data_IF_669092735631
#
_entry.id   IF_669092735631
#
_cell.length_a   1.000
_cell.length_b   1.000
_cell.length_c   1.000
_cell.angle_alpha   90.00
_cell.angle_beta   90.00
_cell.angle_gamma   90.00
#
_symmetry.space_group_name_H-M   'P 1'
#
loop_
_entity.id
_entity.type
_entity.pdbx_description
1 polymer ?
#
# COMPACT_ATOMS: atom_id res chain seq x y z
N UNK A 1 -11.73 -1.95 14.14
CA UNK A 1 -12.39 -1.68 13.32
C UNK A 1 -12.22 -0.14 12.22
N UNK A 2 -10.89 0.14 12.03
CA UNK A 2 -10.81 1.28 11.61
C UNK A 2 -9.89 1.16 10.06
N UNK A 3 -10.04 -0.44 9.93
CA UNK A 3 -9.24 -0.65 8.39
C UNK A 3 -10.53 -0.80 7.64
N UNK A 4 -10.80 -0.23 6.62
CA UNK A 4 -11.96 0.36 5.32
C UNK A 4 -12.27 -1.41 5.49
N UNK A 5 -13.31 -1.54 5.61
CA UNK A 5 -13.98 -2.51 5.31
C UNK A 5 -13.90 -2.85 3.91
N UNK A 6 -13.87 -4.02 3.42
CA UNK A 6 -13.78 -4.26 2.05
C UNK A 6 -14.56 -3.86 1.02
N UNK A 7 -14.28 -2.85 -0.18
CA UNK A 7 -15.29 -2.63 -0.87
C UNK A 7 -15.69 -3.64 -2.20
N UNK A 8 -16.72 -3.70 -2.31
CA UNK A 8 -17.05 -5.22 -3.07
C UNK A 8 -16.52 -6.60 -2.97
N UNK A 9 -16.93 -7.64 -3.63
CA UNK A 9 -16.62 -8.87 -3.13
C UNK A 9 -15.15 -9.09 -3.89
N UNK A 10 -14.06 -9.44 -3.53
CA UNK A 10 -12.59 -10.17 -4.36
C UNK A 10 -13.14 -11.16 -4.96
N UNK A 11 -13.50 -11.41 -6.44
CA UNK A 11 -13.53 -12.59 -6.55
C UNK A 11 -12.95 -13.75 -6.99
N UNK A 12 -13.90 -14.68 -6.58
CA UNK A 12 -13.72 -16.17 -6.06
C UNK A 12 -12.37 -16.65 -7.35
N UNK A 13 -12.45 -16.83 -8.60
CA UNK A 13 -11.23 -17.11 -9.20
C UNK A 13 -10.47 -15.48 -9.64
N UNK A 14 -9.55 -15.07 -9.70
CA UNK A 14 -8.71 -14.14 -9.92
C UNK A 14 -7.71 -14.10 -11.23
N UNK A 15 -7.82 -15.64 -12.16
CA UNK A 15 -7.49 -15.84 -13.80
C UNK A 15 -8.49 -15.95 -14.55
N UNK A 16 -10.26 -16.24 -13.68
CA UNK A 16 -10.98 -16.01 -14.37
C UNK A 16 -11.22 -14.76 -15.20
N UNK A 17 -11.72 -13.69 -14.03
CA UNK A 17 -11.62 -12.65 -13.63
C UNK A 17 -11.02 -11.57 -14.01
N UNK A 18 -9.87 -11.77 -14.18
CA UNK A 18 -8.94 -11.21 -14.92
C UNK A 18 -9.04 -11.47 -16.69
N UNK A 19 -9.40 -12.88 -17.29
CA UNK A 19 -9.73 -13.14 -18.56
C UNK A 19 -11.13 -12.27 -19.12
N UNK A 20 -11.70 -11.82 -18.03
CA UNK A 20 -12.93 -10.95 -18.69
C UNK A 20 -12.48 -9.40 -18.41
N UNK A 21 -11.34 -8.87 -18.17
CA UNK A 21 -11.04 -7.34 -18.45
C UNK A 21 -11.18 -7.05 -20.09
N UNK A 22 -12.33 -6.06 -20.28
CA UNK A 22 -12.58 -5.51 -21.17
C UNK A 22 -10.67 -5.19 -21.76
N UNK A 23 -10.89 -5.45 -23.39
CA UNK A 23 -9.87 -5.43 -24.00
C UNK A 23 -8.74 -3.88 -24.30
N UNK A 24 -10.22 -3.19 -24.13
CA UNK A 24 -9.52 -1.86 -23.96
C UNK A 24 -8.65 -1.27 -22.82
N UNK A 25 -8.92 -2.09 -21.83
CA UNK A 25 -8.39 -2.03 -20.71
C UNK A 25 -7.33 -3.27 -20.54
N UNK A 26 -6.70 -4.02 -21.21
CA UNK A 26 -5.93 -4.82 -21.23
C UNK A 26 -4.15 -3.69 -21.92
N UNK A 27 -3.05 -4.04 -21.30
CA UNK A 27 -1.75 -4.01 -21.38
C UNK A 27 -1.23 -3.74 -23.14
N UNK A 28 -1.81 -5.10 -23.58
CA UNK A 28 -1.60 -5.20 -24.28
C UNK A 28 -2.47 -4.55 -25.91
N UNK A 29 -3.43 -4.12 -25.62
CA UNK A 29 -4.38 -3.20 -26.60
C UNK A 29 -3.64 -1.95 -27.31
N UNK A 30 -4.28 -3.11 -29.00
CA UNK A 30 -3.28 -1.76 -30.04
C UNK A 30 -4.04 -0.70 -29.51
N UNK A 31 -4.17 1.03 -30.07
CA UNK A 31 -4.04 2.18 -29.69
C UNK A 31 -5.70 2.15 -29.79
N UNK A 32 -5.90 2.02 -31.07
CA UNK A 32 -7.09 1.69 -31.76
C UNK A 32 -8.41 0.88 -30.99
N UNK A 33 -7.87 0.13 -30.29
CA UNK A 33 -8.72 -0.80 -29.02
C UNK A 33 -8.76 0.58 -27.89
N UNK A 34 -7.68 0.58 -27.39
CA UNK A 34 -7.29 1.48 -26.80
C UNK A 34 -8.35 2.81 -26.08
N UNK A 35 -8.50 3.28 -27.62
CA UNK A 35 -9.18 4.19 -27.39
C UNK A 35 -11.36 4.07 -27.34
N UNK A 36 -11.48 2.83 -27.17
CA UNK A 36 -12.65 2.52 -27.07
C UNK A 36 -13.22 2.32 -25.63
N UNK A 37 -13.40 3.75 -25.21
CA UNK A 37 -13.88 3.88 -23.82
C UNK A 37 -14.14 5.60 -24.01
N UNK A 38 -15.01 5.28 -23.00
CA UNK A 38 -15.65 7.43 -22.38
C UNK A 38 -14.60 7.55 -21.28
N UNK A 39 -14.18 8.62 -21.17
CA UNK A 39 -13.70 9.39 -20.09
C UNK A 39 -14.58 10.34 -19.37
N UNK A 40 -14.62 10.11 -18.33
CA UNK A 40 -15.00 11.16 -17.20
C UNK A 40 -13.64 11.48 -16.72
N UNK A 41 -13.80 13.30 -16.51
CA UNK A 41 -12.96 14.13 -16.19
C UNK A 41 -13.28 14.52 -14.91
N UNK A 42 -12.42 14.85 -14.10
CA UNK A 42 -12.60 15.78 -12.65
C UNK A 42 -13.16 17.55 -13.51
N UNK A 43 -13.79 18.21 -12.62
CA UNK A 43 -14.24 18.92 -12.41
C UNK A 43 -12.99 20.30 -11.91
N UNK A 44 -12.75 19.55 -10.54
CA UNK A 44 -12.29 20.62 -9.61
C UNK A 44 -10.55 19.71 -9.62
N UNK A 45 -10.00 20.85 -8.44
CA UNK A 45 -8.59 19.99 -8.51
C UNK A 45 -8.28 20.38 -6.81
N UNK A 46 -7.51 19.22 -6.56
CA UNK A 46 -7.36 19.18 -5.18
C UNK A 46 -7.73 17.02 -4.81
N UNK A 47 -7.64 17.18 -3.30
CA UNK A 47 -7.36 15.29 -3.42
C UNK A 47 -8.30 15.02 -3.25
N UNK A 48 -8.73 14.03 -3.49
CA UNK A 48 -9.90 13.08 -3.74
C UNK A 48 -9.86 12.79 -1.77
N UNK A 49 -10.54 12.75 -1.47
CA UNK A 49 -11.24 12.71 0.00
C UNK A 49 -12.29 11.62 0.41
N UNK A 50 -12.92 10.94 -0.58
CA UNK A 50 -13.80 10.32 -0.58
C UNK A 50 -14.06 9.69 -1.92
N UNK A 51 -14.87 8.33 -1.94
CA UNK A 51 -14.92 7.74 -3.23
C UNK A 51 -16.40 6.99 -2.91
N UNK A 52 -17.45 6.85 -3.27
CA UNK A 52 -18.41 6.15 -2.65
C UNK A 52 -18.40 4.68 -3.60
N UNK A 53 -17.57 3.95 -3.29
CA UNK A 53 -17.42 2.51 -3.81
C UNK A 53 -18.63 1.70 -4.05
N UNK A 54 -19.68 1.87 -3.00
CA UNK A 54 -20.65 1.26 -3.48
C UNK A 54 -21.56 1.95 -4.50
N UNK A 55 -22.01 3.02 -4.27
CA UNK A 55 -22.49 3.92 -5.30
C UNK A 55 -21.81 3.16 -6.87
N UNK A 56 -20.12 3.54 -6.98
CA UNK A 56 -19.67 3.41 -8.11
C UNK A 56 -20.35 1.88 -8.79
N UNK A 57 -19.98 0.89 -7.77
CA UNK A 57 -20.40 -0.56 -8.28
C UNK A 57 -21.57 -1.07 -8.37
N UNK A 58 -22.85 -0.08 -8.05
CA UNK A 58 -24.36 -0.38 -8.15
C UNK A 58 -24.43 0.54 -9.53
N UNK A 59 -23.79 1.14 -9.87
CA UNK A 59 -24.08 2.01 -11.01
C UNK A 59 -23.63 1.46 -11.95
N UNK A 60 -22.35 1.32 -11.90
CA UNK A 60 -21.68 0.34 -13.23
C UNK A 60 -22.88 -1.04 -13.29
N UNK A 61 -23.17 -1.67 -12.29
CA UNK A 61 -23.81 -2.95 -12.32
C UNK A 61 -25.28 -2.98 -13.60
N UNK A 62 -25.73 -1.37 -12.64
CA UNK A 62 -27.12 -0.65 -13.22
C UNK A 62 -27.19 -1.27 -15.13
N UNK A 63 -25.88 -0.28 -15.40
CA UNK A 63 -26.11 0.15 -16.87
C UNK A 63 -24.82 -0.52 -17.47
N UNK A 64 -24.82 -2.10 -16.92
CA UNK A 64 -23.54 -3.33 -17.52
C UNK A 64 -22.11 -2.61 -18.07
N UNK A 65 -21.56 -2.09 -17.22
CA UNK A 65 -20.46 -1.02 -17.09
C UNK A 65 -19.39 -1.94 -16.54
N UNK A 66 -17.61 -1.90 -16.86
CA UNK A 66 -16.81 -1.74 -16.73
C UNK A 66 -16.11 -0.39 -16.67
N UNK A 67 -15.82 -0.06 -15.20
CA UNK A 67 -15.18 1.26 -14.69
C UNK A 67 -13.67 1.12 -13.96
N UNK A 68 -12.66 1.36 -14.83
CA UNK A 68 -11.07 1.67 -14.38
C UNK A 68 -11.30 3.07 -13.83
N UNK A 69 -10.77 2.82 -12.10
CA UNK A 69 -10.53 3.61 -11.42
C UNK A 69 -9.02 4.64 -11.78
N UNK A 70 -8.93 5.67 -12.20
CA UNK A 70 -7.80 6.30 -12.27
C UNK A 70 -6.81 7.06 -10.98
N UNK A 71 -7.63 7.30 -9.70
CA UNK A 71 -7.38 7.83 -8.87
C UNK A 71 -8.06 7.02 -7.47
N UNK A 72 -7.57 7.23 -6.12
CA UNK A 72 -8.16 6.32 -5.33
C UNK A 72 -8.33 7.64 -4.12
N UNK A 73 -8.73 7.55 -2.85
CA UNK A 73 -8.73 8.47 -1.71
C UNK A 73 -7.39 8.85 -1.49
N UNK A 74 -6.97 10.05 -0.95
CA UNK A 74 -5.57 10.11 -0.89
C UNK A 74 -4.32 11.27 -2.14
N UNK A 75 -5.47 10.90 -3.62
CA UNK A 75 -4.54 11.17 -4.83
C UNK A 75 -4.95 13.01 -4.61
N UNK A 76 -3.65 13.30 -5.41
CA UNK A 76 -4.27 14.84 -5.94
C UNK A 76 -4.62 14.22 -7.49
N UNK A 77 -5.69 15.40 -7.87
CA UNK A 77 -6.21 15.43 -9.13
C UNK A 77 -6.24 16.85 -9.86
N UNK A 78 -5.84 16.97 -11.32
CA UNK A 78 -6.02 18.80 -11.36
C UNK A 78 -7.67 18.29 -12.53
N UNK A 79 -8.35 19.66 -12.76
CA UNK A 79 -9.05 19.51 -13.31
C UNK A 79 -8.81 18.72 -14.91
N UNK A 80 -10.03 18.31 -15.79
CA UNK A 80 -10.16 18.03 -16.86
C UNK A 80 -9.12 16.19 -17.19
N UNK A 81 -8.60 15.75 -15.86
CA UNK A 81 -7.62 14.76 -15.62
C UNK A 81 -9.09 13.88 -15.75
N UNK A 82 -8.47 12.41 -16.17
CA UNK A 82 -9.59 11.32 -15.92
C UNK A 82 -9.59 10.63 -14.52
N UNK A 83 -11.10 11.10 -14.10
CA UNK A 83 -11.03 9.94 -12.69
C UNK A 83 -11.71 8.48 -13.46
N UNK A 84 -12.31 8.19 -14.46
CA UNK A 84 -12.70 7.44 -14.72
C UNK A 84 -13.05 6.76 -16.03
N UNK A 85 -12.39 5.53 -16.52
CA UNK A 85 -12.63 4.86 -18.47
C UNK A 85 -13.58 4.13 -17.98
N UNK A 86 -14.18 4.12 -18.79
CA UNK A 86 -15.66 3.97 -18.78
C UNK A 86 -15.30 2.61 -19.85
N UNK A 87 -16.05 1.47 -19.91
CA UNK A 87 -16.10 0.42 -20.96
C UNK A 87 -17.88 -0.35 -20.79
N UNK A 88 -18.53 -0.22 -21.93
CA UNK A 88 -18.41 -0.15 -23.25
C UNK A 88 -18.94 1.55 -23.29
N UNK A 89 -18.25 2.30 -23.88
CA UNK A 89 -18.49 4.21 -24.12
C UNK A 89 -20.24 4.27 -24.55
N UNK A 90 -20.72 3.56 -25.29
CA UNK A 90 -22.35 3.43 -25.85
C UNK A 90 -22.93 3.77 -24.66
N UNK A 91 -22.56 2.77 -23.58
CA UNK A 91 -23.82 2.41 -22.62
C UNK A 91 -23.20 3.47 -21.08
N UNK A 92 -22.74 4.44 -21.49
CA UNK A 92 -22.53 5.81 -20.37
C UNK A 92 -23.01 6.94 -21.29
N UNK A 93 -24.24 7.14 -20.98
CA UNK A 93 -24.40 8.62 -20.90
C UNK A 93 -23.83 9.90 -20.27
N UNK A 94 -24.40 11.65 -21.08
CA UNK A 94 -24.10 12.26 -19.84
C UNK A 94 -23.82 11.88 -18.89
N UNK A 95 -25.42 11.73 -18.28
CA UNK A 95 -26.13 11.76 -17.05
C UNK A 95 -25.21 10.60 -15.78
N UNK A 96 -24.72 9.17 -16.65
CA UNK A 96 -23.76 8.64 -16.26
C UNK A 96 -22.82 9.09 -15.91
N UNK A 97 -22.42 9.77 -16.63
CA UNK A 97 -20.71 10.50 -16.58
C UNK A 97 -20.83 11.34 -15.67
N UNK A 98 -22.54 12.50 -15.36
CA UNK A 98 -22.06 13.31 -14.35
C UNK A 98 -22.09 12.60 -12.95
N UNK A 99 -23.42 11.05 -12.93
CA UNK A 99 -23.27 10.95 -11.78
C UNK A 99 -22.18 9.84 -11.49
N UNK A 100 -21.34 9.47 -12.56
CA UNK A 100 -19.60 8.72 -11.62
C UNK A 100 -19.10 10.16 -10.87
N UNK A 101 -19.02 11.40 -11.53
CA UNK A 101 -18.40 12.47 -11.00
C UNK A 101 -18.47 12.89 -9.67
N UNK A 102 -20.28 12.87 -9.59
CA UNK A 102 -20.30 12.99 -8.37
C UNK A 102 -20.21 12.29 -6.72
N UNK A 103 -19.83 11.31 -7.40
CA UNK A 103 -19.63 9.65 -6.22
C UNK A 103 -17.82 9.98 -5.81
N UNK A 104 -17.15 11.27 -6.47
CA UNK A 104 -15.82 11.71 -5.86
C UNK A 104 -16.11 13.09 -4.95
N UNK A 105 -15.42 12.79 -3.75
CA UNK A 105 -15.26 14.26 -3.10
C UNK A 105 -13.96 14.57 -3.09
N UNK A 106 -13.84 16.36 -3.94
CA UNK A 106 -12.45 16.48 -3.99
C UNK A 106 -12.32 17.79 -3.23
N UNK A 107 -11.78 17.64 -2.29
CA UNK A 107 -11.21 18.71 -1.52
C UNK A 107 -9.98 19.22 -1.19
N UNK A 108 -9.40 20.26 -0.48
CA UNK A 108 -8.29 21.19 -0.59
C UNK A 108 -6.95 20.55 0.23
N UNK A 109 -7.73 19.50 1.47
CA UNK A 109 -7.05 18.84 2.29
C UNK A 109 -7.29 17.21 2.06
N UNK A 110 -6.10 15.97 2.38
CA UNK A 110 -5.88 14.55 2.79
C UNK A 110 -6.88 14.52 3.70
N UNK A 111 -7.83 13.16 3.96
CA UNK A 111 -8.89 12.78 4.71
C UNK A 111 -8.37 11.38 5.06
N UNK A 112 -8.11 11.37 6.63
CA UNK A 112 -7.53 9.99 6.79
C UNK A 112 -9.09 9.06 6.51
N UNK A 113 -10.07 9.02 6.48
CA UNK A 113 -11.34 8.22 6.70
C UNK A 113 -11.59 7.28 5.35
N UNK A 114 -10.54 7.47 3.90
CA UNK A 114 -10.79 6.42 3.26
C UNK A 114 -9.10 6.22 2.96
N UNK A 115 -8.20 7.12 2.95
CA UNK A 115 -6.57 6.86 3.00
C UNK A 115 -6.03 6.35 4.34
N UNK A 116 -5.73 5.23 4.33
CA UNK A 116 -4.99 4.52 5.23
C UNK A 116 -3.12 4.90 4.83
N UNK A 117 -3.17 5.05 3.51
CA UNK A 117 -1.88 5.73 3.37
C UNK A 117 -0.91 7.11 3.63
N UNK A 118 -2.17 7.75 3.78
CA UNK A 118 -1.82 9.09 4.81
C UNK A 118 -1.49 9.45 6.03
N UNK A 119 -1.88 7.90 6.85
CA UNK A 119 -1.92 7.97 8.22
C UNK A 119 -0.28 6.93 8.20
N UNK A 120 -0.25 6.54 7.21
CA UNK A 120 1.18 6.33 7.00
C UNK A 120 2.06 7.04 7.14
N UNK A 121 2.34 7.60 6.03
CA UNK A 121 3.16 9.19 5.45
C UNK A 121 2.88 9.81 6.54
N UNK A 122 1.91 10.41 7.41
CA UNK A 122 1.92 11.06 8.83
C UNK A 122 2.96 10.36 9.87
N UNK A 123 3.02 9.18 10.01
CA UNK A 123 4.11 8.51 10.87
C UNK A 123 5.60 8.50 10.00
N UNK A 124 5.64 8.48 9.10
CA UNK A 124 7.34 8.62 8.50
C UNK A 124 7.18 10.26 8.25
N UNK A 125 6.37 10.69 8.28
CA UNK A 125 6.83 12.41 8.58
C UNK A 125 7.47 12.78 9.86
N UNK A 126 6.48 12.37 11.12
CA UNK A 126 7.04 12.34 12.46
C UNK A 126 8.64 11.44 12.40
N UNK A 127 8.72 10.50 12.22
CA UNK A 127 9.92 9.82 12.11
C UNK A 127 11.46 10.89 11.42
N UNK A 128 10.97 10.59 10.06
CA UNK A 128 11.51 11.42 9.44
C UNK A 128 12.34 12.84 9.73
N UNK A 129 11.50 13.85 10.18
CA UNK A 129 11.50 14.58 11.11
C UNK A 129 12.34 14.48 12.47
N UNK A 130 12.51 13.50 13.14
CA UNK A 130 12.69 13.63 14.66
C UNK A 130 13.87 12.79 14.17
N UNK A 131 14.34 12.12 13.09
CA UNK A 131 15.88 11.89 12.97
C UNK A 131 16.75 12.74 11.70
N UNK A 132 15.99 14.13 11.52
CA UNK A 132 16.83 15.10 10.61
C UNK A 132 18.12 14.85 11.64
N UNK A 133 18.91 16.12 11.30
CA UNK A 133 20.42 16.22 11.53
C UNK A 133 20.20 17.53 12.71
N UNK A 134 19.22 18.51 12.38
CA UNK A 134 18.76 19.66 13.60
C UNK A 134 18.24 18.78 14.58
N UNK A 135 17.45 17.75 14.51
CA UNK A 135 16.68 16.93 15.64
C UNK A 135 17.17 16.08 16.62
N UNK A 136 17.69 15.24 15.49
CA UNK A 136 18.23 13.87 16.06
C UNK A 136 17.81 13.14 17.28
N UNK A 137 16.59 12.79 17.53
CA UNK A 137 15.96 12.21 18.19
C UNK A 137 15.49 10.68 17.81
N UNK A 138 16.06 9.85 17.91
CA UNK A 138 15.71 8.53 18.06
C UNK A 138 14.79 7.71 18.03
N UNK A 139 14.20 8.22 19.71
CA UNK A 139 13.18 7.52 20.40
C UNK A 139 11.66 7.76 19.93
N UNK A 140 11.58 9.35 19.38
CA UNK A 140 10.29 9.71 18.82
C UNK A 140 10.43 8.93 17.14
N UNK A 141 11.62 8.47 16.52
CA UNK A 141 11.33 7.49 14.98
C UNK A 141 11.08 6.34 15.92
N UNK A 142 11.57 5.73 16.90
CA UNK A 142 10.93 3.86 17.50
C UNK A 142 10.33 4.14 17.95
N UNK A 143 8.96 5.26 18.53
CA UNK A 143 7.56 5.01 18.24
C UNK A 143 6.59 5.10 17.41
N UNK A 144 7.28 5.78 16.08
CA UNK A 144 6.97 5.76 14.96
C UNK A 144 6.84 4.47 14.04
N UNK A 145 8.15 3.55 14.19
CA UNK A 145 7.92 2.46 13.77
C UNK A 145 7.66 0.81 14.53
N UNK A 146 7.09 1.31 15.73
CA UNK A 146 6.53 0.70 16.49
C UNK A 146 4.96 0.63 16.13
N UNK A 147 4.35 1.80 16.16
CA UNK A 147 3.08 1.83 15.38
C UNK A 147 3.09 1.15 13.59
N UNK A 148 4.20 2.15 13.22
CA UNK A 148 3.93 1.29 11.72
C UNK A 148 4.27 -0.62 11.61
N UNK A 149 5.21 -0.90 12.60
CA UNK A 149 4.84 -2.63 12.62
C UNK A 149 3.72 -3.29 12.86
N UNK A 150 3.28 -2.83 14.34
CA UNK A 150 2.01 -2.89 14.68
C UNK A 150 1.01 -3.24 13.65
N UNK A 151 0.87 -2.18 12.79
CA UNK A 151 -0.30 -1.98 11.80
C UNK A 151 -0.20 -2.75 10.18
N UNK A 152 1.23 -3.39 9.98
CA UNK A 152 1.81 -4.13 8.79
C UNK A 152 1.99 -5.32 9.00
N UNK A 153 1.75 -5.52 10.55
CA UNK A 153 1.89 -7.08 11.46
C UNK A 153 0.16 -7.51 11.26
N UNK A 154 -0.69 -6.33 11.39
CA UNK A 154 -1.98 -6.11 11.18
C UNK A 154 -2.65 -6.92 9.32
N UNK A 155 -1.65 -6.04 8.90
CA UNK A 155 -2.12 -6.23 7.43
C UNK A 155 -1.72 -7.48 6.73
N UNK A 156 -0.42 -7.67 7.63
CA UNK A 156 0.19 -9.52 7.06
C UNK A 156 -0.43 -10.28 7.10
N UNK A 157 -1.38 -10.18 8.30
CA UNK A 157 -2.13 -11.54 8.56
C UNK A 157 -3.80 -11.65 7.48
N UNK A 158 -3.50 -10.23 6.37
CA UNK A 158 -4.88 -10.14 5.97
C UNK A 158 -4.97 -10.70 4.28
N UNK A 159 -5.82 -10.92 3.89
CA UNK A 159 -5.80 -11.25 2.32
C UNK A 159 -6.76 -9.84 1.84
N UNK A 160 -5.64 -8.88 1.22
CA UNK A 160 -5.82 -7.57 0.61
C UNK A 160 -6.64 -7.56 -0.53
N UNK A 161 -7.39 -6.61 -1.01
CA UNK A 161 -8.63 -6.12 -1.29
C UNK A 161 -8.16 -6.16 -3.04
N UNK A 162 -8.82 -7.29 -3.70
CA UNK A 162 -8.07 -7.46 -5.29
C UNK A 162 -8.54 -6.18 -5.49
N UNK A 163 -7.76 -5.34 -6.88
CA UNK A 163 -7.48 -4.50 -7.39
C UNK A 163 -9.01 -4.99 -8.65
N UNK A 164 -9.77 -6.21 -8.68
CA UNK A 164 -10.35 -6.67 -9.57
C UNK A 164 -11.89 -6.42 -8.66
N UNK A 165 -12.66 -5.89 -8.73
CA UNK A 165 -13.91 -6.16 -8.33
C UNK A 165 -15.31 -6.24 -8.58
N UNK A 166 -16.01 -7.33 -7.87
CA UNK A 166 -17.21 -7.86 -8.78
C UNK A 166 -18.41 -7.46 -8.07
N UNK A 167 -19.55 -7.44 -8.77
CA UNK A 167 -20.91 -7.22 -8.69
C UNK A 167 -21.32 -8.76 -7.43
N UNK A 168 -22.43 -8.73 -7.64
CA UNK A 168 -23.23 -10.00 -6.34
C UNK A 168 -23.38 -11.08 -7.56
N UNK A 169 -23.25 -10.99 -8.49
CA UNK A 169 -22.93 -12.19 -9.89
C UNK A 169 -22.18 -12.21 -10.14
N UNK A 170 -20.93 -11.75 -9.72
CA UNK A 170 -19.76 -12.32 -9.62
C UNK A 170 -19.23 -11.44 -10.96
N UNK A 171 -19.78 -10.45 -11.76
CA UNK A 171 -19.27 -9.78 -12.65
C UNK A 171 -18.25 -8.87 -12.30
N UNK A 172 -17.38 -8.85 -13.18
CA UNK A 172 -16.65 -7.86 -13.31
C UNK A 172 -16.68 -6.12 -13.56
N UNK A 173 -17.25 -5.06 -12.17
CA UNK A 173 -17.32 -3.83 -12.47
C UNK A 173 -16.52 -2.88 -12.31
N UNK A 174 -15.39 -3.02 -11.29
CA UNK A 174 -14.22 -1.99 -11.56
C UNK A 174 -12.95 -2.66 -11.12
N UNK A 175 -11.97 -1.59 -12.10
CA UNK A 175 -10.30 -1.84 -12.10
C UNK A 175 -9.78 -0.93 -11.60
N UNK A 176 -9.54 -0.99 -9.82
CA UNK A 176 -8.88 -0.34 -9.31
C UNK A 176 -7.57 -0.16 -9.18
N UNK A 177 -6.88 0.55 -8.34
CA UNK A 177 -5.02 0.40 -8.16
C UNK A 177 -4.89 -0.35 -7.24
N UNK A 178 -4.12 -1.43 -7.38
CA UNK A 178 -3.62 -2.49 -6.49
C UNK A 178 -2.50 -1.49 -5.49
N UNK A 179 -3.24 -1.76 -4.17
CA UNK A 179 -2.58 -1.71 -2.63
C UNK A 179 -2.10 -2.99 -2.16
N UNK A 180 -0.71 -3.22 -2.62
CA UNK A 180 0.01 -4.39 -2.20
C UNK A 180 0.76 -4.02 -0.91
N UNK A 181 1.20 -5.30 -0.50
CA UNK A 181 1.83 -4.93 0.93
C UNK A 181 3.50 -4.39 0.56
N UNK A 182 3.91 -4.95 -0.43
CA UNK A 182 5.12 -4.41 -1.11
C UNK A 182 4.85 -2.47 -0.83
N UNK A 183 4.01 -2.10 -1.58
CA UNK A 183 3.68 -1.08 -1.45
C UNK A 183 3.70 -0.17 -0.29
N UNK A 184 2.71 -0.64 0.52
CA UNK A 184 2.77 -0.28 2.16
C UNK A 184 4.66 0.09 3.08
N UNK A 185 4.40 -1.67 2.49
CA UNK A 185 6.56 -1.67 3.27
C UNK A 185 7.48 -0.50 2.80
N UNK A 186 7.05 -0.43 1.05
CA UNK A 186 7.92 0.83 0.57
C UNK A 186 7.76 2.28 1.19
N UNK A 187 6.38 2.16 1.05
CA UNK A 187 5.79 3.68 1.60
C UNK A 187 6.17 4.10 3.18
N UNK A 188 6.74 2.90 3.92
CA UNK A 188 6.78 3.30 5.47
C UNK A 188 7.73 2.72 5.73
N UNK A 189 8.76 1.65 5.64
CA UNK A 189 9.94 1.17 6.34
C UNK A 189 11.21 1.60 4.90
N UNK A 190 10.64 1.47 3.24
CA UNK A 190 11.16 2.45 2.16
C UNK A 190 11.62 3.78 2.63
N UNK A 191 10.82 4.72 2.65
CA UNK A 191 10.61 6.42 2.94
C UNK A 191 11.54 6.21 4.20
N UNK A 192 11.65 5.16 5.48
CA UNK A 192 12.79 5.49 6.61
C UNK A 192 13.95 5.01 6.40
N UNK A 193 14.33 4.38 5.35
CA UNK A 193 15.20 3.16 5.37
C UNK A 193 16.95 4.69 5.44
N UNK A 194 16.86 5.48 4.67
CA UNK A 194 17.77 6.21 4.26
C UNK A 194 17.91 7.18 5.88
N UNK A 195 16.76 7.45 6.70
CA UNK A 195 16.69 8.07 7.66
C UNK A 195 17.52 7.24 9.03
N UNK A 196 16.92 5.78 9.14
CA UNK A 196 16.83 4.95 10.09
C UNK A 196 18.34 4.65 10.04
N UNK A 197 19.09 4.68 8.77
CA UNK A 197 20.97 4.11 8.07
C UNK A 197 21.58 4.96 9.00
N UNK A 198 21.07 6.15 9.16
CA UNK A 198 22.07 6.74 10.16
C UNK A 198 22.51 6.94 11.43
N UNK A 199 21.47 6.26 12.18
CA UNK A 199 21.18 6.18 13.55
C UNK A 199 20.98 4.94 14.22
N UNK A 200 22.20 4.20 14.48
CA UNK A 200 22.31 2.81 15.47
C UNK A 200 21.15 2.78 16.10
N UNK A 201 20.11 3.30 16.63
CA UNK A 201 18.95 3.05 17.64
C UNK A 201 18.34 2.99 16.64
N UNK A 202 17.97 3.71 15.77
CA UNK A 202 16.38 3.66 14.86
C UNK A 202 17.16 2.29 13.43
N UNK A 203 18.28 2.57 13.51
CA UNK A 203 18.39 1.02 12.39
C UNK A 203 18.14 -0.41 13.61
N UNK A 204 18.39 -0.21 14.36
CA UNK A 204 17.99 -1.49 15.33
C UNK A 204 16.80 -1.83 15.46
N UNK A 205 16.27 -0.41 15.74
CA UNK A 205 14.09 -0.70 15.74
C UNK A 205 13.91 -1.17 14.40
N UNK A 206 14.02 -0.70 13.57
CA UNK A 206 13.62 -0.50 12.11
C UNK A 206 13.77 -2.24 11.91
N UNK A 207 14.98 -3.07 11.89
CA UNK A 207 14.90 -3.76 11.93
C UNK A 207 14.62 -5.35 12.45
N UNK A 208 14.29 -4.42 14.02
CA UNK A 208 13.33 -5.42 14.81
C UNK A 208 11.86 -5.77 14.46
N UNK A 209 11.74 -4.01 13.58
CA UNK A 209 10.10 -3.93 13.69
C UNK A 209 10.08 -4.60 12.05
N UNK A 210 10.91 -5.11 11.26
CA UNK A 210 10.77 -5.51 10.12
C UNK A 210 10.57 -7.47 10.83
N UNK A 211 11.26 -7.77 11.48
CA UNK A 211 10.89 -9.09 11.75
C UNK A 211 9.76 -9.42 12.50
N UNK A 212 9.24 -8.54 13.11
CA UNK A 212 7.94 -8.63 13.92
C UNK A 212 6.78 -8.57 12.97
N UNK A 213 6.69 -7.77 12.02
CA UNK A 213 5.98 -8.12 10.69
C UNK A 213 6.16 -9.39 10.09
N UNK A 214 6.94 -10.23 10.25
CA UNK A 214 7.39 -10.89 9.44
C UNK A 214 6.72 -12.54 10.35
N UNK A 215 6.48 -12.58 11.41
CA UNK A 215 5.92 -13.20 12.19
C UNK A 215 4.52 -13.71 12.07
N UNK A 216 3.79 -12.60 11.04
CA UNK A 216 2.34 -12.77 10.76
C UNK A 216 2.30 -12.64 9.46
N UNK A 217 3.70 -13.20 8.30
CA UNK A 217 3.74 -13.32 6.87
C UNK A 217 3.81 -15.02 6.31
N UNK A 218 2.77 -15.13 6.54
CA UNK A 218 2.74 -16.90 5.51
C UNK A 218 3.58 -16.81 4.04
N UNK A 219 3.09 -16.11 3.22
CA UNK A 219 3.25 -15.53 2.00
C UNK A 219 4.72 -15.45 1.47
N UNK A 220 5.56 -16.42 0.57
CA UNK A 220 6.85 -15.77 0.55
C UNK A 220 7.48 -14.83 -0.25
N UNK A 221 6.48 -14.33 -0.52
CA UNK A 221 7.04 -13.01 -1.56
C UNK A 221 6.40 -11.71 -0.62
N UNK A 222 5.83 -12.02 0.58
CA UNK A 222 5.82 -10.70 1.73
C UNK A 222 7.58 -11.02 2.46
N UNK A 223 7.55 -12.05 2.93
CA UNK A 223 8.85 -12.50 3.33
C UNK A 223 10.15 -11.64 2.13
N UNK A 224 10.17 -12.10 1.02
CA UNK A 224 11.32 -11.67 0.21
C UNK A 224 10.71 -9.84 0.16
N UNK A 225 10.23 -9.18 0.17
CA UNK A 225 10.24 -7.92 0.50
C UNK A 225 10.51 -7.44 1.72
N UNK A 226 10.26 -7.75 2.92
CA UNK A 226 10.54 -8.05 3.71
C UNK A 226 12.16 -7.91 4.06
N UNK A 227 12.53 -8.83 3.45
CA UNK A 227 14.29 -8.87 3.57
C UNK A 227 14.83 -8.09 2.71
N UNK A 228 14.29 -7.76 1.60
CA UNK A 228 14.20 -6.52 0.72
C UNK A 228 14.72 -5.25 1.57
N UNK A 229 13.83 -4.82 2.68
CA UNK A 229 14.04 -3.41 3.22
C UNK A 229 14.89 -4.07 4.41
N UNK A 230 15.04 -4.90 4.20
CA UNK A 230 16.38 -5.32 5.95
C UNK A 230 17.74 -5.20 4.97
N UNK A 231 17.70 -5.65 3.58
CA UNK A 231 19.15 -5.31 2.50
C UNK A 231 19.24 -3.70 2.68
N UNK A 232 18.34 -3.24 2.16
CA UNK A 232 18.56 -1.52 1.45
C UNK A 232 19.04 -0.59 3.05
N UNK A 233 18.08 -1.42 4.27
CA UNK A 233 18.83 -0.62 4.91
C UNK A 233 20.61 -0.73 5.63
N UNK A 234 21.04 -2.40 5.49
CA UNK A 234 22.32 -2.60 5.91
C UNK A 234 23.17 -1.57 4.77
N UNK A 235 23.01 -2.13 3.54
CA UNK A 235 23.41 -0.74 2.51
C UNK A 235 23.45 0.71 2.75
N UNK A 236 22.95 1.17 3.29
CA UNK A 236 22.71 2.70 3.98
C UNK A 236 23.17 2.40 4.99
N UNK A 237 23.18 1.81 5.86
CA UNK A 237 24.17 2.07 7.20
C UNK A 237 25.73 1.48 6.96
N UNK A 238 25.82 0.74 6.04
CA UNK A 238 27.43 0.74 5.63
C UNK A 238 27.71 1.69 5.16
N UNK A 239 27.30 2.66 4.67
CA UNK A 239 28.05 3.96 4.07
C UNK A 239 27.67 5.27 5.03
N UNK A 240 26.64 5.12 6.02
CA UNK A 240 26.37 6.24 6.90
C UNK A 240 27.10 6.22 8.18
N UNK A 241 27.24 4.77 8.98
CA UNK A 241 27.73 4.63 10.11
C UNK A 241 29.34 3.69 10.26
N UNK A 242 30.20 3.82 11.35
CA UNK A 242 31.15 3.11 11.67
C UNK A 242 31.35 2.75 12.91
N UNK A 243 32.61 1.92 13.00
CA UNK A 243 33.14 1.07 14.52
C UNK A 243 31.69 0.11 15.05
N UNK A 244 31.24 0.35 16.30
CA UNK A 244 30.90 -0.35 17.07
C UNK A 244 29.40 -0.14 16.26
N UNK A 245 28.80 1.04 15.94
CA UNK A 245 27.50 1.53 15.50
C UNK A 245 27.24 0.26 14.48
N UNK A 246 28.23 0.40 13.25
CA UNK A 246 27.38 -0.59 11.97
C UNK A 246 27.85 -1.67 12.21
N UNK A 247 28.79 -2.31 13.39
CA UNK A 247 28.89 -3.50 13.52
C UNK A 247 27.35 -4.13 14.42
N UNK A 248 27.00 -3.30 15.35
CA UNK A 248 25.38 -3.94 16.02
C UNK A 248 24.65 -3.61 14.43
N UNK A 249 24.34 -2.79 14.00
CA UNK A 249 23.70 -3.13 12.49
C UNK A 249 23.35 -3.93 11.75
N UNK A 250 24.81 -4.65 11.09
CA UNK A 250 25.08 -5.94 10.15
C UNK A 250 24.72 -6.83 11.31
N UNK A 251 25.37 -7.07 12.33
CA UNK A 251 24.82 -8.32 13.14
C UNK A 251 23.22 -8.69 13.02
N UNK A 252 22.66 -7.59 13.62
CA UNK A 252 21.24 -7.43 13.51
C UNK A 252 20.38 -8.07 11.90
N UNK A 253 20.87 -7.42 11.05
CA UNK A 253 19.98 -7.51 9.58
C UNK A 253 20.56 -9.08 9.57
N UNK A 254 22.07 -9.41 9.88
CA UNK A 254 22.17 -11.18 9.48
C UNK A 254 21.61 -11.97 10.23
N UNK A 255 21.13 -11.71 11.39
CA UNK A 255 20.59 -12.55 12.32
C UNK A 255 18.52 -12.64 12.15
N UNK A 256 18.53 -11.67 11.44
CA UNK A 256 17.03 -11.27 11.08
C UNK A 256 16.93 -11.96 9.33
N UNK A 257 18.03 -11.89 8.58
CA UNK A 257 18.18 -13.06 7.12
C UNK A 257 18.01 -14.37 7.92
N UNK A 258 18.94 -14.90 8.26
CA UNK A 258 19.64 -16.00 8.78
C UNK A 258 17.86 -16.80 9.40
N UNK A 259 17.29 -15.64 10.24
CA UNK A 259 16.20 -16.70 10.49
C UNK A 259 15.03 -16.51 9.45
N UNK A 260 15.10 -16.00 8.84
CA UNK A 260 14.11 -15.59 8.16
C UNK A 260 13.84 -16.73 6.31
N UNK A 261 15.15 -17.08 6.42
CA UNK A 261 15.71 -18.29 5.38
C UNK A 261 15.70 -19.86 6.17
N UNK A 262 15.04 -19.75 7.54
CA UNK A 262 14.95 -21.39 8.23
C UNK A 262 13.43 -21.55 7.74
N UNK A 263 13.14 -23.09 7.56
CA UNK A 263 11.61 -23.53 7.88
C UNK A 263 10.75 -22.98 8.90
N UNK A 264 11.35 -23.20 10.19
CA UNK A 264 11.02 -22.73 11.34
C UNK A 264 11.34 -21.52 11.59
N UNK A 265 11.42 -20.11 11.05
CA UNK A 265 11.66 -18.86 11.34
C UNK A 265 11.10 -18.51 12.49
N UNK A 266 9.37 -18.76 12.40
CA UNK A 266 8.83 -17.58 13.45
C UNK A 266 9.16 -18.34 14.68
N UNK A 267 9.45 -19.39 15.12
CA UNK A 267 9.95 -20.30 15.96
C UNK A 267 11.30 -19.45 16.73
N UNK A 268 11.97 -19.14 15.90
CA UNK A 268 13.66 -18.92 16.03
C UNK A 268 13.81 -17.27 15.69
N UNK A 269 13.09 -16.48 15.72
CA UNK A 269 12.37 -15.27 15.98
C UNK A 269 12.33 -15.24 16.87
N UNK A 270 11.14 -16.18 17.73
CA UNK A 270 10.72 -15.90 19.20
C UNK A 270 11.63 -16.57 20.19
N UNK A 271 12.28 -17.33 19.83
CA UNK A 271 13.00 -17.93 20.76
C UNK A 271 14.67 -17.99 20.92
N UNK A 272 14.88 -17.34 19.90
CA UNK A 272 16.30 -16.78 20.10
C UNK A 272 16.52 -15.36 20.47
N UNK A 273 17.72 -14.68 20.74
CA UNK A 273 18.38 -13.91 20.82
C UNK A 273 18.13 -12.75 19.42
N UNK A 274 17.55 -13.09 18.67
CA UNK A 274 16.83 -12.43 17.63
C UNK A 274 15.45 -11.70 18.08
N UNK A 275 15.10 -12.17 19.08
CA UNK A 275 13.88 -11.77 19.99
C UNK A 275 13.17 -10.42 19.84
N UNK A 276 12.52 -10.02 19.09
CA UNK A 276 12.43 -9.02 18.67
C UNK A 276 11.36 -7.84 19.32
N UNK A 277 10.11 -8.69 20.00
CA UNK A 277 9.20 -7.70 20.98
C UNK A 277 9.57 -7.63 22.07
N UNK A 278 10.01 -8.74 23.26
CA UNK A 278 9.83 -8.38 24.65
C UNK A 278 10.56 -9.15 25.21
N UNK A 279 11.57 -8.57 26.01
CA UNK A 279 12.70 -8.75 27.23
C UNK A 279 11.94 -9.83 28.58
N UNK A 280 11.36 -11.16 28.58
CA UNK A 280 10.65 -11.25 29.32
C UNK A 280 12.18 -12.32 30.64
#
# INVERSE_FOLDING_TARGET
>A
DRFPRFVGSSPDDHAATAANIPATFRDDASRSVGEQRRIVVAKDTGYIQFLDDEAVLKLASKHDLVLRLQYQPGDFVHVGRALVEVWPPEKCSDVCADDLRDMFAIGSRRSALQDLRFLVDELVEIAARALSPGVNDPFTAVTCLDWLSAALSDLAGRSLPSHLRVDDDGMLRVIAHPVTFASLIDRSFGALAQYCAADMVASLRYLNALGEVSLDCDEPDRLTTIRTYADRLEELANEALKGFNLTRVRTRAAELRTALDQPDYKRRLRDGTAWLAGTA
#
